data_IF_182820627371
#
_entry.id   IF_182820627371
#
_cell.length_a   1.000
_cell.length_b   1.000
_cell.length_c   1.000
_cell.angle_alpha   90.00
_cell.angle_beta   90.00
_cell.angle_gamma   90.00
#
_symmetry.space_group_name_H-M   'P 1'
#
loop_
_entity.id
_entity.type
_entity.pdbx_description
1 polymer ?
#
# COMPACT_ATOMS: atom_id res chain seq x y z
N UNK A 1 -29.15 52.22 26.82
CA UNK A 1 -28.82 50.71 27.14
C UNK A 1 -28.82 50.52 25.35
N UNK A 2 -27.22 49.78 24.96
CA UNK A 2 -26.90 49.87 23.77
C UNK A 2 -27.07 47.95 23.25
N UNK A 3 -27.50 47.71 22.52
CA UNK A 3 -27.44 46.43 22.30
C UNK A 3 -26.45 45.96 21.29
N UNK A 4 -25.43 45.69 21.71
CA UNK A 4 -24.68 45.40 20.89
C UNK A 4 -24.77 44.06 20.00
N UNK A 5 -24.59 43.76 18.76
CA UNK A 5 -25.10 42.53 17.58
C UNK A 5 -24.02 41.83 18.56
N UNK A 6 -23.95 40.55 18.46
CA UNK A 6 -23.15 39.14 18.60
C UNK A 6 -22.87 38.93 17.16
N UNK A 7 -21.86 38.98 16.77
CA UNK A 7 -21.24 38.19 15.32
C UNK A 7 -21.86 36.85 14.93
N UNK A 8 -22.54 36.79 14.08
CA UNK A 8 -22.91 35.22 13.87
C UNK A 8 -21.74 34.42 13.56
N UNK A 9 -21.39 33.63 14.32
CA UNK A 9 -20.53 32.55 14.02
C UNK A 9 -20.75 32.14 12.43
N UNK A 10 -20.12 31.69 11.58
CA UNK A 10 -19.84 31.61 10.16
C UNK A 10 -19.64 30.13 10.94
N UNK A 11 -20.68 29.60 10.14
CA UNK A 11 -20.80 27.63 10.39
C UNK A 11 -20.17 27.75 9.10
N UNK A 12 -18.90 27.12 9.09
CA UNK A 12 -18.19 26.45 7.95
C UNK A 12 -18.75 25.82 7.36
N UNK A 13 -18.89 25.37 5.90
CA UNK A 13 -19.70 24.37 5.18
C UNK A 13 -19.35 23.40 5.38
N UNK A 14 -20.04 22.44 5.93
CA UNK A 14 -20.27 20.81 6.02
C UNK A 14 -19.73 20.77 4.70
N UNK A 15 -18.17 19.83 5.17
CA UNK A 15 -17.75 19.63 3.97
C UNK A 15 -17.80 17.87 3.73
N UNK A 16 -18.81 17.88 2.16
CA UNK A 16 -18.88 17.00 1.73
C UNK A 16 -17.93 15.99 1.16
N UNK A 17 -17.93 15.04 1.76
CA UNK A 17 -16.79 14.03 1.44
C UNK A 17 -17.64 13.14 0.35
N UNK A 18 -16.76 12.33 0.11
CA UNK A 18 -17.86 11.04 -0.86
C UNK A 18 -16.60 10.09 -0.35
N UNK A 19 -17.08 8.79 0.09
CA UNK A 19 -16.54 7.65 0.83
C UNK A 19 -16.73 6.14 -0.64
N UNK A 20 -15.05 6.42 -0.69
CA UNK A 20 -15.10 4.91 -1.92
C UNK A 20 -14.33 3.68 -1.15
N UNK A 21 -14.78 2.53 -1.69
CA UNK A 21 -14.27 1.48 -0.82
C UNK A 21 -12.98 0.71 -2.14
N UNK A 22 -12.24 -0.24 -1.65
CA UNK A 22 -11.50 -0.85 -2.80
C UNK A 22 -12.35 -1.83 -2.88
N UNK A 23 -12.02 -2.33 -4.67
CA UNK A 23 -13.07 -3.40 -5.10
C UNK A 23 -11.77 -4.74 -5.04
N UNK A 24 -12.41 -5.64 -5.00
CA UNK A 24 -11.47 -6.87 -5.47
C UNK A 24 -10.92 -6.58 -6.87
N UNK A 25 -11.17 -6.08 -7.56
CA UNK A 25 -10.45 -6.27 -8.81
C UNK A 25 -9.69 -5.42 -8.86
N UNK A 26 -9.03 -4.57 -7.97
CA UNK A 26 -7.78 -3.50 -7.38
C UNK A 26 -6.45 -4.31 -7.54
N UNK A 27 -5.60 -3.95 -8.30
CA UNK A 27 -4.51 -5.15 -8.03
C UNK A 27 -3.51 -4.21 -7.36
N UNK A 28 -3.17 -4.66 -5.95
CA UNK A 28 -2.00 -4.40 -5.35
C UNK A 28 -0.63 -5.59 -5.20
N UNK A 29 0.09 -5.44 -5.89
CA UNK A 29 1.45 -6.14 -6.03
C UNK A 29 2.82 -5.85 -5.69
N UNK A 30 3.64 -6.96 -5.16
CA UNK A 30 5.13 -6.20 -4.55
C UNK A 30 5.95 -6.93 -5.78
N UNK A 31 7.17 -6.15 -6.44
CA UNK A 31 8.15 -6.93 -6.59
C UNK A 31 9.68 -6.89 -6.17
N UNK A 32 9.89 -8.14 -6.32
CA UNK A 32 10.82 -7.99 -5.36
C UNK A 32 12.18 -8.25 -6.16
N UNK A 33 13.24 -7.82 -6.22
CA UNK A 33 14.47 -7.51 -6.67
C UNK A 33 15.70 -7.96 -6.57
N UNK A 34 16.35 -8.51 -7.54
CA UNK A 34 17.50 -9.73 -7.65
C UNK A 34 18.78 -8.93 -6.49
N UNK A 35 19.15 -9.54 -5.77
CA UNK A 35 20.67 -8.71 -5.19
C UNK A 35 21.79 -10.56 -5.61
N UNK A 36 22.82 -10.25 -5.40
CA UNK A 36 24.29 -11.12 -5.40
C UNK A 36 25.29 -10.54 -6.49
N UNK A 37 26.51 -10.73 -6.29
CA UNK A 37 27.88 -10.06 -7.10
C UNK A 37 28.02 -11.30 -8.51
N UNK A 38 26.92 -12.00 -8.91
CA UNK A 38 26.53 -12.65 -10.02
C UNK A 38 24.62 -12.47 -10.29
N UNK A 39 24.50 -11.48 -9.99
CA UNK A 39 23.01 -11.27 -10.84
C UNK A 39 22.31 -11.80 -11.36
N UNK A 40 23.00 -13.07 -12.25
CA UNK A 40 21.79 -13.90 -12.43
C UNK A 40 21.37 -15.36 -11.65
N UNK A 41 21.85 -15.46 -10.77
CA UNK A 41 21.08 -16.47 -10.09
C UNK A 41 20.30 -15.82 -8.76
N UNK A 42 18.61 -15.77 -9.70
CA UNK A 42 18.10 -15.59 -8.99
C UNK A 42 16.35 -15.07 -9.89
N UNK A 43 15.55 -15.14 -8.98
CA UNK A 43 14.04 -14.64 -10.02
C UNK A 43 13.38 -13.60 -9.49
N UNK A 44 12.92 -12.24 -9.92
CA UNK A 44 12.24 -11.54 -9.41
C UNK A 44 10.98 -12.24 -9.05
N UNK A 45 10.58 -11.88 -8.09
CA UNK A 45 9.03 -12.55 -7.82
C UNK A 45 8.08 -11.17 -7.96
N UNK A 46 7.56 -11.65 -8.30
CA UNK A 46 5.75 -10.84 -8.36
C UNK A 46 4.79 -11.49 -6.85
N UNK A 47 4.63 -10.78 -6.09
CA UNK A 47 3.32 -10.72 -5.25
C UNK A 47 2.40 -10.43 -5.49
N UNK A 48 1.31 -10.80 -5.46
CA UNK A 48 0.10 -9.84 -5.14
C UNK A 48 -0.79 -10.63 -4.04
N UNK A 49 -1.40 -9.33 -3.42
CA UNK A 49 -2.77 -9.34 -2.11
C UNK A 49 -3.84 -9.87 -3.14
N UNK A 50 -4.30 -10.98 -2.73
CA UNK A 50 -5.81 -11.71 -2.59
C UNK A 50 -7.29 -11.07 -2.44
N UNK A 51 -6.54 -11.29 -0.70
CA UNK A 51 -7.36 -10.31 0.24
C UNK A 51 -6.71 -9.51 0.82
N UNK A 52 -8.00 -7.94 0.49
CA UNK A 52 -7.40 -6.79 1.19
C UNK A 52 -8.56 -5.77 1.58
N UNK A 53 -8.48 -5.15 1.94
CA UNK A 53 -9.58 -3.67 2.35
C UNK A 53 -9.09 -2.52 2.42
N UNK A 54 -9.83 -1.64 1.95
CA UNK A 54 -9.69 -0.66 1.76
C UNK A 54 -10.54 0.67 1.33
N UNK A 55 -11.23 2.32 2.57
CA UNK A 55 -11.56 3.19 2.48
C UNK A 55 -10.82 4.71 2.41
N UNK A 56 -11.41 4.98 1.40
CA UNK A 56 -10.80 6.25 1.21
C UNK A 56 -12.37 7.41 1.37
N UNK A 57 -11.81 8.27 2.29
CA UNK A 57 -12.66 9.46 2.39
C UNK A 57 -12.36 10.52 1.80
N UNK A 58 -12.48 11.04 -0.01
CA UNK A 58 -12.15 12.24 -0.35
C UNK A 58 -13.06 13.10 -0.08
N UNK A 59 -12.42 14.88 -0.42
CA UNK A 59 -12.97 16.11 -0.09
C UNK A 59 -12.92 16.82 -1.53
N UNK A 60 -13.70 16.73 -2.16
CA UNK A 60 -13.54 17.34 -3.46
C UNK A 60 -13.28 18.52 -3.57
N UNK A 61 -13.93 19.46 -2.62
CA UNK A 61 -13.10 21.24 -2.87
C UNK A 61 -12.15 21.20 -1.82
N UNK A 62 -11.73 19.72 -0.88
CA UNK A 62 -10.23 20.23 0.08
C UNK A 62 -9.79 18.70 -0.17
N UNK A 63 -9.12 18.39 -1.45
CA UNK A 63 -8.42 17.10 -1.43
C UNK A 63 -7.33 16.83 -0.47
N UNK A 64 -6.40 17.83 0.37
CA UNK A 64 -5.89 17.80 1.41
C UNK A 64 -6.34 17.02 2.91
N UNK A 65 -7.67 17.69 3.07
CA UNK A 65 -8.57 16.58 4.26
C UNK A 65 -8.99 15.34 3.69
N UNK A 66 -9.07 14.91 2.30
CA UNK A 66 -9.06 13.53 1.98
C UNK A 66 -8.21 12.24 3.05
N UNK A 67 -8.61 11.02 2.90
CA UNK A 67 -7.91 10.42 3.73
C UNK A 67 -8.26 8.67 3.26
N UNK A 68 -6.89 8.20 3.56
CA UNK A 68 -7.17 6.83 2.73
C UNK A 68 -6.93 6.15 3.91
N UNK A 69 -7.30 4.36 4.14
CA UNK A 69 -6.93 2.89 5.23
C UNK A 69 -6.99 2.24 4.46
N UNK A 70 -5.97 0.82 4.22
CA UNK A 70 -5.47 -0.25 3.28
C UNK A 70 -5.06 -0.93 4.36
N UNK A 71 -6.03 -2.28 4.19
CA UNK A 71 -5.47 -3.39 5.19
C UNK A 71 -5.24 -4.38 3.94
N UNK A 72 -4.13 -5.42 4.69
CA UNK A 72 -3.59 -6.39 3.39
C UNK A 72 -3.59 -7.69 4.14
N UNK A 73 -4.56 -8.82 4.36
CA UNK A 73 -3.89 -10.25 4.95
C UNK A 73 -2.80 -10.95 4.08
N UNK A 74 -2.06 -11.09 5.57
CA UNK A 74 -0.41 -11.59 4.49
C UNK A 74 -0.65 -12.68 4.40
N UNK A 75 -1.38 -13.91 5.04
CA UNK A 75 -1.71 -15.24 4.44
C UNK A 75 -2.05 -14.90 3.16
N UNK A 76 -2.68 -13.96 2.13
CA UNK A 76 -3.45 -14.10 1.17
C UNK A 76 -2.47 -13.85 0.13
N UNK A 77 -0.93 -13.36 0.93
CA UNK A 77 -0.01 -13.09 -0.58
C UNK A 77 -0.16 -14.19 -1.17
N UNK A 78 0.11 -13.66 -2.70
CA UNK A 78 0.34 -15.61 -3.76
C UNK A 78 1.44 -14.81 -4.52
N UNK A 79 2.84 -15.93 -4.50
CA UNK A 79 3.50 -15.58 -5.53
C UNK A 79 2.84 -15.62 -6.54
N UNK A 80 3.19 -15.39 -8.17
CA UNK A 80 2.48 -15.27 -9.43
C UNK A 80 4.28 -15.76 -10.35
N UNK A 81 5.25 -15.25 -9.70
CA UNK A 81 6.63 -15.74 -10.55
C UNK A 81 7.12 -16.59 -10.05
N UNK A 82 8.40 -17.76 -10.38
CA UNK A 82 8.45 -17.70 -12.38
C UNK A 82 7.00 -19.04 -12.01
N UNK A 83 6.72 -19.33 -13.48
CA UNK A 83 5.99 -20.59 -13.66
C UNK A 83 6.02 -21.66 -12.92
N UNK A 84 6.89 -21.86 -12.52
CA UNK A 84 7.41 -23.25 -11.91
C UNK A 84 6.54 -23.38 -10.51
N UNK A 85 5.46 -24.24 -10.79
CA UNK A 85 4.66 -24.51 -9.93
C UNK A 85 5.44 -25.01 -8.09
N UNK A 86 6.50 -25.73 -8.47
CA UNK A 86 7.31 -26.47 -7.25
C UNK A 86 8.23 -25.12 -6.96
N UNK A 87 8.96 -24.24 -7.49
CA UNK A 87 9.43 -22.86 -6.76
C UNK A 87 8.59 -22.33 -6.07
N UNK A 88 7.18 -21.74 -7.05
CA UNK A 88 6.05 -20.90 -6.24
C UNK A 88 5.45 -21.32 -4.87
N UNK A 89 5.45 -22.59 -4.76
CA UNK A 89 5.33 -23.57 -3.54
C UNK A 89 6.64 -22.95 -2.89
N UNK A 90 7.55 -23.50 -3.08
CA UNK A 90 8.68 -23.35 -1.82
C UNK A 90 8.89 -21.66 -1.67
N UNK A 91 8.99 -20.73 -2.53
CA UNK A 91 8.92 -19.31 -1.90
C UNK A 91 7.67 -18.99 -1.51
N UNK A 92 6.63 -19.27 -1.58
CA UNK A 92 5.39 -18.97 -0.75
C UNK A 92 5.41 -19.46 0.86
N UNK A 93 6.08 -20.65 0.39
CA UNK A 93 5.96 -21.15 2.06
C UNK A 93 7.68 -20.45 2.96
N UNK A 94 8.13 -20.00 2.43
CA UNK A 94 9.53 -19.10 2.93
C UNK A 94 9.00 -17.73 2.95
N UNK A 95 8.29 -17.15 2.06
CA UNK A 95 7.65 -15.62 2.31
C UNK A 95 6.73 -16.00 3.70
N UNK A 96 5.93 -16.59 3.38
CA UNK A 96 4.83 -16.73 4.78
C UNK A 96 5.34 -17.01 6.41
N UNK A 97 6.37 -18.27 6.56
CA UNK A 97 7.39 -18.44 7.66
C UNK A 97 8.08 -17.60 7.62
N UNK A 98 9.43 -17.34 6.62
CA UNK A 98 11.06 -17.02 7.18
C UNK A 98 10.39 -15.17 6.98
N UNK A 99 10.15 -14.93 6.41
CA UNK A 99 10.06 -13.61 5.78
C UNK A 99 9.07 -12.94 6.58
N UNK A 100 7.88 -13.16 6.26
CA UNK A 100 6.50 -12.16 7.14
C UNK A 100 5.96 -12.43 8.57
N UNK A 101 6.16 -14.17 8.40
CA UNK A 101 5.92 -14.84 10.09
C UNK A 101 4.37 -14.16 10.08
N UNK A 102 3.62 -14.76 8.94
CA UNK A 102 2.18 -14.27 9.07
C UNK A 102 1.19 -14.60 10.25
N UNK A 103 1.67 -15.69 10.71
CA UNK A 103 0.83 -16.22 12.27
C UNK A 103 0.99 -15.89 13.21
N UNK A 104 2.12 -14.71 12.94
CA UNK A 104 2.29 -13.59 14.32
C UNK A 104 1.68 -12.16 13.53
N UNK A 105 1.96 -11.97 12.10
CA UNK A 105 1.64 -10.72 11.85
C UNK A 105 1.20 -10.56 10.47
N UNK A 106 -0.39 -10.98 10.88
CA UNK A 106 -1.75 -11.19 9.89
C UNK A 106 -1.94 -10.27 8.76
N UNK A 107 -1.27 -9.04 9.21
CA UNK A 107 -1.70 -7.68 8.55
C UNK A 107 -1.00 -6.83 8.25
N UNK A 108 -0.98 -6.43 7.06
CA UNK A 108 0.20 -5.26 6.45
C UNK A 108 -0.81 -3.87 6.44
N UNK A 109 -0.89 -2.90 6.78
CA UNK A 109 -1.31 -1.76 6.42
C UNK A 109 -0.76 -0.46 6.47
N UNK A 110 -1.78 0.54 5.77
CA UNK A 110 -1.42 1.83 4.87
C UNK A 110 -2.31 2.54 5.79
N UNK A 111 -2.21 3.61 6.29
CA UNK A 111 -2.65 5.15 6.40
C UNK A 111 -2.44 6.16 6.06
N UNK A 112 -3.19 7.34 5.47
CA UNK A 112 -2.55 8.18 5.37
C UNK A 112 -2.42 9.38 6.33
N UNK A 113 -1.65 10.06 6.25
CA UNK A 113 -0.70 10.70 7.47
C UNK A 113 -1.49 12.56 7.37
N UNK A 114 -0.95 12.89 6.26
CA UNK A 114 -1.39 14.14 5.45
C UNK A 114 -1.29 13.92 3.95
N UNK A 115 -1.82 14.72 3.38
CA UNK A 115 -2.41 14.89 1.60
C UNK A 115 -1.73 16.33 0.88
N UNK A 116 -1.40 16.35 -0.12
CA UNK A 116 -0.87 17.27 -0.35
C UNK A 116 -1.33 17.81 -2.08
N UNK A 117 -1.68 18.45 -2.33
CA UNK A 117 -2.60 18.19 -3.51
C UNK A 117 -1.00 19.25 -4.54
N UNK A 118 -0.60 18.42 -5.29
CA UNK A 118 0.22 18.85 -6.59
C UNK A 118 0.03 19.18 -8.00
N UNK A 119 -0.19 19.53 -8.72
CA UNK A 119 -0.77 19.86 -10.20
C UNK A 119 -2.11 19.02 -9.94
N UNK A 120 -1.65 17.86 -10.96
CA UNK A 120 -2.70 16.61 -11.14
C UNK A 120 -2.41 15.24 -10.37
N UNK A 121 -1.46 15.75 -8.98
CA UNK A 121 -0.95 14.36 -8.81
C UNK A 121 -1.60 14.42 -7.41
N UNK A 122 -1.39 13.87 -6.40
CA UNK A 122 -1.42 13.88 -4.74
C UNK A 122 -0.08 13.36 -3.79
N UNK A 123 0.37 14.40 -3.17
CA UNK A 123 1.83 13.49 -2.40
C UNK A 123 0.70 13.28 -1.16
N UNK A 124 1.30 12.12 -0.73
CA UNK A 124 0.41 11.26 0.89
C UNK A 124 1.80 10.92 1.59
N UNK A 125 1.79 11.66 2.39
CA UNK A 125 2.82 11.09 3.33
C UNK A 125 1.85 10.04 4.18
N UNK A 126 2.26 8.55 4.18
CA UNK A 126 1.30 7.82 4.42
C UNK A 126 2.50 6.68 5.76
N UNK A 127 1.53 6.15 6.97
CA UNK A 127 1.95 4.93 7.66
C UNK A 127 1.49 4.47 7.16
N UNK A 128 2.87 3.18 7.01
CA UNK A 128 3.22 1.88 6.19
C UNK A 128 3.21 1.32 7.43
N UNK A 129 2.58 -0.35 8.29
CA UNK A 129 3.30 -0.77 8.63
C UNK A 129 3.07 -2.34 8.45
N UNK A 130 4.26 -3.22 8.67
CA UNK A 130 4.89 -4.62 8.63
C UNK A 130 5.73 -5.08 9.23
N UNK A 131 5.09 -6.56 9.62
CA UNK A 131 5.40 -6.68 11.15
C UNK A 131 5.77 -6.40 12.36
N UNK A 132 4.09 -5.59 12.95
CA UNK A 132 5.08 -4.60 13.65
C UNK A 132 5.42 -3.19 13.36
N UNK A 133 6.16 -3.05 12.97
CA UNK A 133 7.17 -1.61 12.70
C UNK A 133 6.40 -0.94 11.69
N UNK A 134 6.79 0.56 11.50
CA UNK A 134 5.78 1.26 11.30
C UNK A 134 6.85 2.51 10.62
N UNK A 135 6.70 2.68 9.72
CA UNK A 135 7.34 4.07 8.50
C UNK A 135 6.73 4.88 8.17
N UNK A 136 7.27 6.02 8.22
CA UNK A 136 6.38 7.24 6.85
C UNK A 136 6.75 7.14 6.03
N UNK A 137 6.15 7.21 4.73
CA UNK A 137 6.68 6.68 3.82
C UNK A 137 5.94 7.65 2.50
N UNK A 138 6.90 8.42 1.91
CA UNK A 138 5.99 9.78 0.86
C UNK A 138 5.38 8.69 -0.42
N UNK A 139 3.82 9.17 -0.75
CA UNK A 139 3.49 8.55 -2.24
C UNK A 139 3.26 9.32 -2.94
N UNK A 140 3.44 9.20 -4.14
CA UNK A 140 2.60 10.25 -5.48
C UNK A 140 1.78 9.62 -5.75
N UNK A 141 0.67 9.95 -5.68
CA UNK A 141 -0.52 9.20 -6.16
C UNK A 141 -1.48 10.09 -7.29
N UNK A 142 -1.63 9.10 -8.38
CA UNK A 142 -2.59 9.85 -9.48
C UNK A 142 -3.73 9.02 -9.23
N UNK A 143 -4.73 10.64 -9.12
CA UNK A 143 -6.28 9.91 -9.05
C UNK A 143 -7.18 10.40 -10.12
N UNK A 144 -7.98 9.04 -10.20
CA UNK A 144 -8.64 9.33 -11.48
C UNK A 144 -10.38 9.20 -10.94
N UNK A 145 -11.39 10.41 -11.10
CA UNK A 145 -12.48 10.21 -10.43
C UNK A 145 -13.90 10.14 -11.88
N UNK A 146 -14.48 9.27 -11.75
CA UNK A 146 -15.29 9.17 -12.19
C UNK A 146 -16.41 9.15 -11.42
N UNK A 147 -18.01 9.50 -12.76
CA UNK A 147 -19.37 9.50 -11.85
C UNK A 147 -19.32 8.75 -10.52
N UNK A 148 -19.16 7.19 -10.39
CA UNK A 148 -19.00 6.28 -9.68
C UNK A 148 -18.04 5.54 -9.04
N UNK A 149 -16.86 5.93 -9.21
CA UNK A 149 -15.85 5.11 -9.17
C UNK A 149 -14.70 6.10 -8.92
N UNK A 150 -13.65 5.51 -8.10
CA UNK A 150 -12.29 6.18 -8.07
C UNK A 150 -11.11 5.78 -8.54
N UNK A 151 -10.15 5.35 -9.10
CA UNK A 151 -9.29 4.76 -9.73
C UNK A 151 -7.66 5.61 -8.91
N UNK A 152 -7.05 5.15 -7.89
CA UNK A 152 -5.50 5.89 -7.72
C UNK A 152 -4.69 4.50 -7.85
N UNK A 153 -3.54 5.70 -8.55
CA UNK A 153 -2.23 4.56 -9.01
C UNK A 153 -1.12 5.25 -8.01
N UNK A 154 0.03 4.22 -7.56
CA UNK A 154 1.03 4.48 -7.17
C UNK A 154 2.28 3.83 -7.39
N UNK A 155 3.24 4.20 -7.12
CA UNK A 155 4.61 3.39 -7.42
C UNK A 155 5.93 3.82 -5.92
N UNK A 156 5.72 2.61 -5.04
CA UNK A 156 6.77 3.47 -4.48
C UNK A 156 7.92 1.95 -3.35
N UNK A 157 8.85 2.55 -2.99
CA UNK A 157 9.87 1.52 -2.95
C UNK A 157 10.24 1.53 -1.31
N UNK A 158 10.29 0.61 -0.66
CA UNK A 158 10.63 0.30 0.76
C UNK A 158 11.63 -0.40 0.54
N UNK A 159 12.63 -0.58 2.23
CA UNK A 159 13.61 -1.57 2.30
C UNK A 159 12.97 -2.44 3.20
N UNK A 160 12.94 -3.85 3.11
CA UNK A 160 12.47 -5.22 3.90
C UNK A 160 13.37 -5.28 5.29
N UNK A 161 14.64 -4.49 5.60
CA UNK A 161 15.29 -4.24 7.06
C UNK A 161 14.27 -2.95 7.87
N UNK A 162 13.97 -2.12 7.37
CA UNK A 162 13.35 -1.23 7.94
C UNK A 162 12.02 -1.76 8.98
N UNK A 163 11.55 -2.81 8.15
CA UNK A 163 10.39 -3.07 8.57
C UNK A 163 10.81 -4.64 9.60
N UNK A 164 12.27 -5.09 9.82
CA UNK A 164 12.52 -6.16 10.37
C UNK A 164 12.67 -7.19 9.71
N UNK A 165 12.24 -7.51 8.60
CA UNK A 165 12.46 -8.49 7.76
C UNK A 165 14.26 -8.70 7.23
N UNK A 166 14.58 -9.89 7.17
CA UNK A 166 16.14 -10.04 6.88
C UNK A 166 15.70 -10.49 5.62
N UNK A 167 16.02 -9.75 4.01
CA UNK A 167 15.91 -10.77 2.82
C UNK A 167 16.40 -11.77 2.70
N UNK A 168 15.43 -12.69 1.99
CA UNK A 168 15.83 -13.73 2.13
C UNK A 168 17.39 -14.34 1.09
N UNK A 169 17.73 -14.89 1.87
CA UNK A 169 19.42 -15.96 1.50
C UNK A 169 19.07 -17.20 1.00
N UNK A 170 18.88 -17.60 0.65
CA UNK A 170 19.18 -19.34 0.13
C UNK A 170 19.90 -19.57 -1.23
N UNK A 171 19.92 -20.92 -1.96
CA UNK A 171 20.22 -21.78 -2.75
C UNK A 171 21.45 -22.38 -2.03
N UNK A 172 22.36 -23.39 -2.85
CA UNK A 172 23.91 -23.83 -2.25
C UNK A 172 24.77 -22.52 -2.19
N UNK A 173 25.30 -22.43 -0.96
CA UNK A 173 26.43 -21.68 0.06
C UNK A 173 25.40 -20.39 0.08
N UNK A 174 24.49 -20.01 -0.03
CA UNK A 174 23.17 -18.78 -0.04
C UNK A 174 23.76 -18.05 -1.45
N UNK A 175 23.43 -18.51 -2.49
CA UNK A 175 24.14 -18.05 -3.68
C UNK A 175 22.92 -17.10 -3.96
N UNK A 176 21.76 -17.49 -3.61
CA UNK A 176 20.63 -16.84 -3.75
C UNK A 176 19.59 -15.65 -3.23
N UNK A 177 19.79 -14.57 -3.68
CA UNK A 177 19.46 -13.16 -2.67
C UNK A 177 18.49 -12.41 -3.32
N UNK A 178 17.67 -12.38 -2.58
CA UNK A 178 16.63 -11.33 -3.12
C UNK A 178 17.22 -9.80 -2.28
N UNK A 179 17.16 -8.62 -3.01
CA UNK A 179 17.36 -7.46 -2.73
C UNK A 179 16.47 -7.11 -1.38
N UNK A 180 17.22 -6.00 -0.75
CA UNK A 180 16.41 -5.12 0.38
C UNK A 180 15.28 -4.51 0.05
N UNK A 181 15.50 -4.06 -1.24
CA UNK A 181 14.51 -2.93 -1.36
C UNK A 181 13.28 -3.93 -2.42
N UNK A 182 12.00 -3.45 -2.27
CA UNK A 182 11.01 -4.01 -2.83
C UNK A 182 9.97 -3.11 -3.17
N UNK A 183 9.65 -3.06 -4.58
CA UNK A 183 8.43 -1.57 -5.03
C UNK A 183 7.20 -2.42 -5.04
N UNK A 184 6.37 -1.89 -4.58
CA UNK A 184 4.75 -1.47 -4.63
C UNK A 184 4.28 -1.12 -5.67
N UNK A 185 3.28 -1.72 -6.62
CA UNK A 185 2.82 -0.97 -7.48
C UNK A 185 1.17 -1.38 -7.39
N UNK A 186 0.89 -0.29 -6.64
CA UNK A 186 -1.15 0.02 -6.35
C UNK A 186 -1.68 0.44 -7.69
N UNK A 187 -2.75 -0.50 -8.38
CA UNK A 187 -4.07 0.08 -8.91
C UNK A 187 -5.39 0.36 -7.93
N UNK A 188 -5.62 0.98 -7.65
CA UNK A 188 -6.62 0.87 -6.72
C UNK A 188 -8.44 0.81 -7.44
N UNK A 189 -8.97 0.62 -7.85
CA UNK A 189 -10.45 0.93 -8.20
C UNK A 189 -11.37 0.82 -7.07
N UNK A 190 -12.13 1.57 -6.74
CA UNK A 190 -12.78 2.01 -5.72
C UNK A 190 -13.94 2.88 -5.96
N UNK A 191 -15.12 1.82 -6.01
CA UNK A 191 -16.80 2.33 -6.19
C UNK A 191 -16.97 3.15 -5.22
N UNK A 192 -17.76 4.13 -5.64
CA UNK A 192 -18.62 4.58 -4.52
C UNK A 192 -19.92 4.19 -3.56
N UNK A 193 -19.19 4.46 -2.15
CA UNK A 193 -20.70 4.11 -1.13
C UNK A 193 -21.51 4.93 -1.76
N UNK A 194 -22.94 4.59 -1.33
CA UNK A 194 -23.87 4.81 -1.28
C UNK A 194 -24.33 5.83 -0.21
#
# INVERSE_FOLDING_TARGET
MLLIPIPGATQSPARDSVVYELAPSSRLVVRTGKAGLLGFAGHEHLIQAREFSGRIVYYPQQPESSHVTVSIATDRLEVLTPPDTAEIRKVTAAMRTEVLDVAHYSEITLTSKAVEKTGDTLRVQAVFTMKSRTRTVPLTVRVLIGPDTLRATTTFTVRQSDYGIRPYRGGPGGTVRVADAVTFDIDAIAPRRP
#
